data_IF_096883010391
#
_entry.id   IF_096883010391
#
_cell.length_a   1.000
_cell.length_b   1.000
_cell.length_c   1.000
_cell.angle_alpha   90.00
_cell.angle_beta   90.00
_cell.angle_gamma   90.00
#
_symmetry.space_group_name_H-M   'P 1'
#
loop_
_entity.id
_entity.type
_entity.pdbx_description
1 polymer ?
#
# COMPACT_ATOMS: atom_id res chain seq x y z
N UNK A 1 5.42 -12.15 -25.43
CA UNK A 1 5.58 -10.72 -24.63
C UNK A 1 5.24 -10.91 -23.65
N UNK A 2 6.11 -10.65 -22.20
CA UNK A 2 5.12 -10.93 -20.72
C UNK A 2 4.47 -9.79 -20.91
N UNK A 3 3.43 -9.63 -20.17
CA UNK A 3 2.66 -8.09 -20.04
C UNK A 3 1.82 -8.42 -18.36
N UNK A 4 2.30 -6.71 -17.83
CA UNK A 4 1.17 -7.23 -16.31
C UNK A 4 -0.01 -7.41 -16.95
N UNK A 5 -0.79 -8.02 -15.67
CA UNK A 5 -2.40 -8.32 -15.67
C UNK A 5 -2.77 -7.77 -14.65
N UNK A 6 -2.37 -8.08 -13.33
CA UNK A 6 -2.64 -6.93 -11.68
C UNK A 6 -1.17 -6.57 -11.18
N UNK A 7 -1.71 -5.19 -10.57
CA UNK A 7 -0.62 -4.38 -10.78
C UNK A 7 -1.05 -3.88 -9.18
N UNK A 8 -0.41 -3.90 -8.33
CA UNK A 8 -0.50 -4.09 -6.69
C UNK A 8 0.52 -2.57 -6.56
N UNK A 9 -0.39 -1.57 -6.49
CA UNK A 9 0.50 -0.15 -5.37
C UNK A 9 0.15 -0.33 -4.09
N UNK A 10 1.13 0.02 -3.41
CA UNK A 10 1.68 -0.53 -1.76
C UNK A 10 1.92 1.03 -1.37
N UNK A 11 0.27 1.33 -0.73
CA UNK A 11 0.31 2.93 0.05
C UNK A 11 0.96 2.74 1.51
N UNK A 12 1.87 3.30 1.88
CA UNK A 12 2.29 3.52 3.43
C UNK A 12 1.69 4.85 3.92
N UNK A 13 1.50 5.71 3.41
CA UNK A 13 1.32 7.31 3.94
C UNK A 13 0.72 7.56 2.52
N UNK A 14 -1.06 8.42 2.81
CA UNK A 14 -1.03 9.23 1.97
C UNK A 14 -0.33 10.25 1.62
N UNK A 15 0.50 10.69 2.00
CA UNK A 15 1.28 12.25 1.13
C UNK A 15 2.43 11.88 0.49
N UNK A 16 2.95 10.37 0.23
CA UNK A 16 3.40 9.70 -0.62
C UNK A 16 2.81 8.90 -1.48
N UNK A 17 1.35 8.62 -1.43
CA UNK A 17 1.05 7.67 -2.31
C UNK A 17 0.65 8.03 -3.76
N UNK A 18 0.74 9.46 -3.93
CA UNK A 18 0.13 10.03 -5.42
C UNK A 18 1.40 9.76 -6.47
N UNK A 19 2.97 9.57 -6.05
CA UNK A 19 3.65 9.22 -7.12
C UNK A 19 3.22 7.93 -7.19
N UNK A 20 3.78 7.23 -6.34
CA UNK A 20 3.41 5.48 -6.67
C UNK A 20 2.14 5.56 -7.45
N UNK A 21 1.07 5.64 -6.97
CA UNK A 21 -0.06 5.98 -7.62
C UNK A 21 -0.28 6.04 -9.31
N UNK A 22 0.02 7.12 -9.29
CA UNK A 22 0.23 7.75 -10.98
C UNK A 22 1.18 7.05 -11.79
N UNK A 23 2.21 6.51 -11.03
CA UNK A 23 3.11 5.59 -11.83
C UNK A 23 2.08 4.31 -12.26
N UNK A 24 1.31 3.57 -11.23
CA UNK A 24 0.53 2.70 -11.36
C UNK A 24 -0.46 2.68 -12.11
N UNK A 25 -1.59 4.10 -12.44
CA UNK A 25 -2.48 4.32 -13.44
C UNK A 25 -1.36 4.29 -14.78
N UNK A 26 -0.71 4.92 -14.98
CA UNK A 26 0.17 5.02 -16.05
C UNK A 26 0.46 3.25 -16.42
N UNK A 27 0.99 2.48 -15.75
CA UNK A 27 1.42 1.46 -16.26
C UNK A 27 0.29 0.17 -16.56
N UNK A 28 -0.78 0.70 -15.72
CA UNK A 28 -2.39 -0.35 -15.80
C UNK A 28 -2.67 0.40 -17.03
N UNK A 29 -2.61 1.39 -17.79
CA UNK A 29 -3.48 2.00 -18.73
C UNK A 29 -2.73 1.01 -20.19
N UNK A 30 -1.31 1.55 -20.34
CA UNK A 30 -0.45 0.91 -21.29
C UNK A 30 -0.41 -0.67 -21.54
N UNK A 31 -0.64 -1.22 -19.98
CA UNK A 31 -0.29 -2.79 -19.89
C UNK A 31 -2.24 -3.70 -20.48
N UNK A 32 -3.40 -2.51 -20.16
CA UNK A 32 -4.53 -3.19 -20.00
C UNK A 32 -4.55 -3.97 -18.73
N UNK A 33 -3.70 -3.55 -17.74
CA UNK A 33 -3.84 -4.14 -16.57
C UNK A 33 -5.00 -3.75 -15.41
N UNK A 34 -4.79 -4.81 -14.75
CA UNK A 34 -5.83 -4.70 -13.83
C UNK A 34 -5.30 -3.43 -12.24
N UNK A 35 -5.62 -2.72 -11.84
CA UNK A 35 -4.68 -1.94 -11.00
C UNK A 35 -5.60 -2.16 -9.39
N UNK A 36 -4.49 -2.56 -8.50
CA UNK A 36 -5.25 -2.67 -7.02
C UNK A 36 -4.42 -1.71 -6.31
N UNK A 37 -4.62 -0.85 -5.20
CA UNK A 37 -4.23 -0.22 -4.09
C UNK A 37 -4.21 -0.77 -3.12
N UNK A 38 -3.67 -0.65 -1.90
CA UNK A 38 -3.28 -1.81 -0.50
C UNK A 38 -2.89 -0.73 0.01
N UNK A 39 -3.27 0.19 1.13
CA UNK A 39 -3.24 0.98 1.91
C UNK A 39 -2.82 0.21 3.27
N UNK A 40 -1.59 0.41 3.70
CA UNK A 40 -1.24 -0.20 5.13
C UNK A 40 -1.24 0.57 6.16
N UNK A 41 -1.72 0.30 7.01
CA UNK A 41 -1.79 1.24 8.27
C UNK A 41 -1.04 1.24 9.51
N UNK A 42 -0.28 1.98 9.80
CA UNK A 42 0.72 1.78 10.90
C UNK A 42 -0.49 1.74 12.08
N UNK A 43 -0.52 0.91 12.99
CA UNK A 43 -1.04 0.89 14.22
C UNK A 43 0.04 1.16 15.17
N UNK A 44 0.62 2.32 15.91
CA UNK A 44 0.97 2.84 16.99
C UNK A 44 0.68 2.17 18.31
N UNK A 45 -0.07 1.46 18.47
CA UNK A 45 -0.71 1.01 19.74
C UNK A 45 -0.69 -0.59 19.53
N UNK A 46 -0.49 -1.55 18.65
CA UNK A 46 0.00 -2.54 18.27
C UNK A 46 1.88 -2.94 18.84
N UNK A 47 2.49 -2.22 18.70
CA UNK A 47 3.83 -2.30 18.68
C UNK A 47 4.22 -2.32 20.08
N UNK A 48 3.56 -2.05 21.14
CA UNK A 48 4.20 -1.84 22.18
C UNK A 48 3.63 -3.45 22.93
N UNK A 49 2.70 -4.33 22.61
CA UNK A 49 2.39 -5.63 23.45
C UNK A 49 1.09 -4.96 24.53
N UNK A 50 1.08 -4.00 25.06
CA UNK A 50 0.22 -3.11 25.72
C UNK A 50 -1.18 -3.67 25.58
N UNK A 51 -1.56 -4.68 25.35
CA UNK A 51 -3.26 -4.71 25.69
C UNK A 51 -3.59 -4.14 26.53
N UNK A 52 -4.09 -3.08 26.73
CA UNK A 52 -4.64 -1.87 27.66
C UNK A 52 -6.03 -1.53 26.66
N UNK A 53 -6.74 -2.27 27.88
CA UNK A 53 -8.70 -2.26 27.06
C UNK A 53 -8.50 -0.93 27.20
N UNK A 54 -8.64 0.16 26.65
CA UNK A 54 -8.66 1.79 26.67
C UNK A 54 -9.94 2.04 25.68
N UNK A 55 -10.99 1.98 26.30
CA UNK A 55 -12.28 2.62 24.84
C UNK A 55 -12.00 3.47 24.29
N UNK A 56 -11.29 4.12 24.88
CA UNK A 56 -10.93 5.53 23.60
C UNK A 56 -9.81 5.32 22.70
N UNK A 57 -9.30 4.18 22.64
CA UNK A 57 -7.99 3.83 22.05
C UNK A 57 -8.64 2.84 20.90
N UNK A 58 -9.89 2.38 21.09
CA UNK A 58 -10.64 1.90 20.28
C UNK A 58 -11.22 2.30 18.73
N UNK A 59 -11.94 3.52 19.35
CA UNK A 59 -12.65 4.60 18.82
C UNK A 59 -11.28 5.73 18.35
N UNK A 60 -10.48 5.98 18.98
CA UNK A 60 -9.67 6.93 17.85
C UNK A 60 -8.77 6.10 16.89
N UNK A 61 -8.54 4.80 16.92
CA UNK A 61 -8.52 3.63 16.29
C UNK A 61 -9.17 3.80 14.88
N UNK A 62 -10.40 3.44 15.08
CA UNK A 62 -11.77 3.66 14.25
C UNK A 62 -11.29 4.72 13.36
N UNK A 63 -11.24 5.84 14.19
CA UNK A 63 -11.42 7.14 13.52
C UNK A 63 -10.15 7.28 12.94
N UNK A 64 -9.22 7.21 12.80
CA UNK A 64 -8.03 7.09 12.10
C UNK A 64 -7.96 6.49 10.92
N UNK A 65 -8.75 5.00 11.08
CA UNK A 65 -8.88 4.18 9.66
C UNK A 65 -10.11 4.92 8.89
N UNK A 66 -10.88 5.20 9.59
CA UNK A 66 -12.39 5.94 8.49
C UNK A 66 -11.41 6.97 7.86
N UNK A 67 -10.46 7.66 7.88
CA UNK A 67 -9.95 8.75 7.83
C UNK A 67 -9.10 8.65 6.47
N UNK A 68 -8.17 7.57 6.75
CA UNK A 68 -7.07 6.76 5.62
C UNK A 68 -7.93 6.48 5.12
N UNK A 69 -9.58 5.84 5.42
CA UNK A 69 -9.88 5.40 3.67
C UNK A 69 -10.86 6.32 3.19
N UNK A 70 -10.70 7.47 3.52
CA UNK A 70 -11.24 8.78 3.00
C UNK A 70 -10.27 9.65 2.16
N UNK A 71 -9.54 9.64 2.90
CA UNK A 71 -8.09 10.02 1.89
C UNK A 71 -7.28 9.27 1.12
N UNK A 72 -7.51 8.43 0.90
CA UNK A 72 -6.91 7.01 -0.06
C UNK A 72 -7.99 7.38 -1.25
N UNK A 73 -9.12 7.31 -0.89
CA UNK A 73 -10.35 6.98 -2.13
C UNK A 73 -10.38 8.45 -2.73
N UNK A 74 -10.21 9.44 -1.79
CA UNK A 74 -10.20 10.69 -2.63
C UNK A 74 -9.02 11.29 -3.72
N UNK A 75 -7.75 10.41 -3.19
CA UNK A 75 -6.46 11.00 -4.19
C UNK A 75 -6.85 9.51 -5.46
N UNK A 76 -7.31 8.85 -4.85
CA UNK A 76 -7.44 7.28 -5.96
C UNK A 76 -8.51 7.99 -6.96
N UNK A 77 -10.11 8.85 -6.60
CA UNK A 77 -10.52 9.45 -7.53
C UNK A 77 -9.95 10.51 -8.41
N UNK A 78 -9.33 11.11 -7.97
CA UNK A 78 -8.60 12.30 -8.37
C UNK A 78 -7.24 11.93 -9.35
N UNK A 79 -7.15 11.07 -9.35
CA UNK A 79 -5.85 10.52 -10.12
C UNK A 79 -6.05 9.21 -10.82
N UNK A 80 -7.30 8.59 -11.08
CA UNK A 80 -7.52 7.47 -11.84
C UNK A 80 -7.76 8.05 -13.17
N UNK A 81 -7.38 6.88 -14.37
CA UNK A 81 -7.96 7.50 -15.10
C UNK A 81 -9.19 7.35 -15.61
N UNK A 82 -10.03 8.11 -16.81
CA UNK A 82 -11.66 7.87 -16.53
C UNK A 82 -12.02 6.61 -17.25
N UNK A 83 -12.48 5.60 -16.81
CA UNK A 83 -13.72 4.31 -16.62
C UNK A 83 -12.34 3.52 -15.95
N UNK A 84 -11.43 4.00 -15.37
CA UNK A 84 -10.51 3.04 -14.55
C UNK A 84 -11.09 2.77 -13.34
N UNK A 85 -11.20 1.12 -13.22
CA UNK A 85 -11.55 0.41 -11.83
C UNK A 85 -10.57 0.46 -11.01
N UNK A 86 -10.54 0.92 -9.97
CA UNK A 86 -9.14 0.59 -9.02
C UNK A 86 -9.93 0.14 -7.80
N UNK A 87 -9.24 -1.09 -7.45
CA UNK A 87 -9.49 -1.93 -6.46
C UNK A 87 -8.77 -1.23 -5.25
N UNK A 88 -9.59 -1.23 -3.60
CA UNK A 88 -8.82 0.03 -2.60
C UNK A 88 -9.15 -0.91 -1.87
N UNK A 89 -8.08 -1.18 -0.81
CA UNK A 89 -7.89 -2.46 0.12
C UNK A 89 -7.03 -1.39 1.33
N UNK A 90 -7.42 -1.58 2.09
CA UNK A 90 -7.21 -0.91 4.32
C UNK A 90 -6.80 -1.56 4.68
N UNK A 91 -5.61 -1.54 5.19
CA UNK A 91 -5.21 -2.97 6.27
C UNK A 91 -4.13 -2.82 7.10
N UNK A 92 -4.20 -3.45 8.68
CA UNK A 92 -3.58 -2.78 9.49
C UNK A 92 -2.36 -4.27 9.55
N UNK A 93 -1.82 -4.33 10.69
CA UNK A 93 -0.88 -5.42 11.12
C UNK A 93 0.65 -5.06 10.39
N UNK A 94 1.17 -6.72 9.80
CA UNK A 94 2.26 -6.65 9.57
C UNK A 94 2.19 -6.24 7.83
N UNK A 95 2.96 -5.47 7.32
CA UNK A 95 2.76 -5.24 5.99
C UNK A 95 3.34 -6.45 4.93
N UNK A 96 3.94 -6.93 5.17
CA UNK A 96 4.65 -8.01 4.83
C UNK A 96 4.09 -8.88 3.87
N UNK A 97 3.31 -9.34 5.23
CA UNK A 97 2.13 -10.14 5.46
C UNK A 97 0.68 -9.70 4.59
N UNK A 98 0.69 -8.55 4.93
CA UNK A 98 -0.88 -8.29 4.01
C UNK A 98 -0.55 -7.70 2.66
N UNK A 99 0.95 -7.63 2.15
CA UNK A 99 1.23 -7.39 0.61
C UNK A 99 1.39 -9.06 -0.02
N UNK A 100 1.69 -10.29 1.07
CA UNK A 100 1.95 -11.47 0.13
C UNK A 100 0.32 -11.94 0.28
N UNK A 101 -0.41 -11.67 0.88
CA UNK A 101 -1.88 -11.65 0.75
C UNK A 101 -2.07 -11.42 -0.33
N UNK A 102 -2.20 -10.20 -0.56
CA UNK A 102 -2.86 -9.56 -1.80
C UNK A 102 -2.45 -9.90 -2.72
N UNK A 103 -0.73 -10.36 -3.28
CA UNK A 103 -0.52 -11.04 -4.30
C UNK A 103 -1.18 -12.11 -4.66
N UNK A 104 -1.18 -13.16 -3.41
CA UNK A 104 -1.75 -14.15 -3.74
C UNK A 104 -3.20 -13.98 -3.82
N UNK A 105 -4.02 -13.59 -2.87
CA UNK A 105 -5.37 -13.01 -3.93
C UNK A 105 -5.91 -12.86 -5.28
N UNK A 106 -5.29 -11.55 -5.64
CA UNK A 106 -5.50 -11.39 -6.68
C UNK A 106 -4.44 -11.50 -7.89
N UNK A 107 -3.49 -12.57 -7.29
CA UNK A 107 -2.71 -12.92 -8.77
C UNK A 107 -1.75 -11.96 -9.12
N UNK A 108 -0.92 -10.81 -7.99
CA UNK A 108 -0.53 -10.10 -8.63
C UNK A 108 0.51 -10.28 -9.25
N UNK A 109 1.04 -9.51 -10.16
CA UNK A 109 2.50 -9.65 -11.15
C UNK A 109 3.42 -8.55 -11.43
N UNK A 110 2.60 -7.18 -10.44
CA UNK A 110 3.58 -6.83 -10.09
C UNK A 110 3.30 -5.42 -9.19
N UNK A 111 4.59 -5.38 -8.26
CA UNK A 111 4.25 -4.95 -7.39
C UNK A 111 4.92 -3.14 -7.32
N UNK A 112 4.43 -1.95 -6.70
CA UNK A 112 5.23 -0.84 -6.94
C UNK A 112 5.03 -0.20 -5.51
N UNK A 113 6.36 0.05 -5.47
CA UNK A 113 6.35 0.13 -4.05
C UNK A 113 7.23 1.61 -4.07
N UNK A 114 7.01 3.10 -2.71
CA UNK A 114 8.11 3.86 -2.88
C UNK A 114 9.51 3.58 -2.87
N UNK A 115 9.95 3.85 -3.17
CA UNK A 115 11.83 3.74 -2.93
C UNK A 115 11.79 4.74 -1.28
N UNK A 116 12.72 3.89 -0.78
CA UNK A 116 13.35 3.66 0.70
C UNK A 116 14.53 5.70 0.31
N UNK A 117 13.45 6.53 0.83
CA UNK A 117 14.51 7.92 0.56
C UNK A 117 15.25 7.80 2.20
N UNK A 118 16.20 8.04 2.07
CA UNK A 118 17.21 8.07 3.49
C UNK A 118 16.81 9.19 4.79
N UNK A 119 16.11 8.88 5.49
CA UNK A 119 15.57 9.61 6.61
C UNK A 119 15.25 8.66 7.91
N UNK A 120 15.75 8.84 8.86
CA UNK A 120 16.27 7.86 10.23
C UNK A 120 14.94 7.70 10.54
N UNK A 121 13.60 8.06 10.41
CA UNK A 121 12.52 7.83 10.69
C UNK A 121 11.79 6.69 10.00
N UNK A 122 12.17 7.44 8.62
CA UNK A 122 11.58 6.86 7.47
C UNK A 122 12.25 5.67 7.17
N UNK A 123 13.90 5.52 7.00
CA UNK A 123 14.02 3.98 7.26
C UNK A 123 13.97 3.09 8.23
N UNK A 124 13.64 3.52 9.65
CA UNK A 124 12.65 2.57 10.55
C UNK A 124 11.39 2.11 9.98
N UNK A 125 10.52 2.59 9.54
CA UNK A 125 9.34 2.63 8.99
C UNK A 125 9.12 1.82 8.04
N UNK A 126 10.00 1.70 6.93
CA UNK A 126 9.46 1.54 5.59
C UNK A 126 10.88 1.09 4.87
N UNK A 127 11.82 1.02 5.15
CA UNK A 127 13.19 0.50 4.97
C UNK A 127 12.82 -1.02 4.71
N UNK A 128 12.65 -1.52 6.17
CA UNK A 128 12.35 -2.71 6.67
C UNK A 128 11.71 -3.38 6.06
N UNK A 129 10.42 -2.70 4.93
CA UNK A 129 9.41 -3.51 4.87
C UNK A 129 9.75 -3.64 3.63
N UNK A 130 9.74 -2.92 2.30
CA UNK A 130 10.92 -3.18 1.20
C UNK A 130 12.51 -3.93 1.25
N UNK A 131 12.78 -3.90 1.72
CA UNK A 131 13.69 -4.98 2.24
C UNK A 131 13.48 -7.00 2.32
N UNK A 132 12.14 -6.98 3.21
CA UNK A 132 11.53 -7.49 3.25
C UNK A 132 11.32 -8.34 2.22
N UNK A 133 10.24 -7.24 1.37
CA UNK A 133 9.43 -7.49 0.15
C UNK A 133 10.43 -8.06 -0.85
N UNK A 134 12.02 -7.10 -1.00
CA UNK A 134 13.05 -7.61 -1.84
C UNK A 134 13.76 -8.65 -1.28
N UNK A 135 13.48 -9.65 -0.25
CA UNK A 135 14.45 -10.78 -0.02
C UNK A 135 12.64 -11.96 -0.46
N UNK A 136 11.39 -11.99 0.08
CA UNK A 136 10.42 -12.75 -0.25
C UNK A 136 10.41 -12.64 -1.99
N UNK A 137 10.22 -11.61 -2.65
CA UNK A 137 9.83 -11.16 -3.95
C UNK A 137 8.97 -12.30 -4.01
N UNK A 138 7.49 -11.77 -3.69
CA UNK A 138 6.23 -12.80 -4.21
C UNK A 138 5.58 -12.36 -5.71
N UNK A 139 6.13 -11.29 -6.15
CA UNK A 139 5.88 -10.78 -7.51
C UNK A 139 7.08 -9.62 -8.06
N UNK A 140 7.33 -9.13 -9.34
CA UNK A 140 7.95 -8.54 -9.83
C UNK A 140 8.12 -7.02 -9.22
N UNK A 141 8.81 -6.64 -8.93
CA UNK A 141 8.92 -5.44 -7.68
C UNK A 141 9.56 -4.16 -8.54
N UNK A 142 8.58 -3.24 -8.69
CA UNK A 142 9.30 -1.98 -9.08
C UNK A 142 9.09 -0.81 -8.00
N UNK A 143 10.42 0.02 -7.66
CA UNK A 143 10.69 0.98 -6.80
C UNK A 143 10.62 2.08 -7.23
N UNK A 144 9.64 3.15 -6.90
CA UNK A 144 9.15 4.11 -7.63
C UNK A 144 10.62 5.46 -6.72
N UNK A 145 10.93 5.92 -7.46
CA UNK A 145 11.56 7.10 -6.22
C UNK A 145 10.47 8.75 -6.40
#
# INVERSE_FOLDING_TARGET
METFNNILVVSRSTKNCVKVLRTGVALARNFGAKLHVLHIIHDPFSVNGWNLPVPSLDEEYKAMVAQAREELDRIIRREKAEGMVINEWVKDGDPVEAICQAVEKESVDLILMLAHREGRLEHFLFGKTNDAIIRRLPASLMLVR
#
